data_IF_648546452165
#
_entry.id   IF_648546452165
#
_cell.length_a   1.000
_cell.length_b   1.000
_cell.length_c   1.000
_cell.angle_alpha   90.00
_cell.angle_beta   90.00
_cell.angle_gamma   90.00
#
_symmetry.space_group_name_H-M   'P 1'
#
loop_
_entity.id
_entity.type
_entity.pdbx_description
1 polymer ?
#
# COMPACT_ATOMS: atom_id res chain seq x y z
N UNK A 1 -12.14 -0.86 26.25
CA UNK A 1 -10.27 -0.56 26.39
C UNK A 1 -10.61 0.41 24.93
N UNK A 2 -9.86 1.38 25.06
CA UNK A 2 -8.86 2.59 24.22
C UNK A 2 -8.41 1.56 22.78
N UNK A 3 -8.70 2.21 21.86
CA UNK A 3 -8.62 1.53 20.54
C UNK A 3 -7.41 2.75 19.76
N UNK A 4 -6.78 2.81 18.35
CA UNK A 4 -6.18 3.40 17.72
C UNK A 4 -7.73 4.82 17.57
N UNK A 5 -8.65 4.06 16.72
CA UNK A 5 -9.66 4.78 16.68
C UNK A 5 -10.07 6.19 17.16
N UNK A 6 -10.08 6.17 18.45
CA UNK A 6 -10.37 6.67 19.62
C UNK A 6 -9.49 8.29 19.77
N UNK A 7 -7.94 7.52 18.81
CA UNK A 7 -6.89 8.79 18.56
C UNK A 7 -7.00 9.36 16.96
N UNK A 8 -7.97 8.77 15.75
CA UNK A 8 -8.01 9.18 14.40
C UNK A 8 -8.22 10.53 14.70
N UNK A 9 -8.98 11.26 15.91
CA UNK A 9 -9.08 12.56 15.38
C UNK A 9 -7.67 13.18 15.18
N UNK A 10 -6.36 12.82 15.71
CA UNK A 10 -5.29 13.71 15.97
C UNK A 10 -4.47 14.01 14.10
N UNK A 11 -5.12 12.51 13.09
CA UNK A 11 -5.01 12.62 11.69
C UNK A 11 -5.54 14.36 11.18
N UNK A 12 -6.29 15.10 11.53
CA UNK A 12 -6.66 16.17 11.32
C UNK A 12 -5.41 17.08 11.65
N UNK A 13 -4.79 17.06 12.80
CA UNK A 13 -3.58 18.17 12.86
C UNK A 13 -2.76 17.95 12.06
N UNK A 14 -2.03 19.11 11.51
CA UNK A 14 -0.94 19.15 10.71
C UNK A 14 0.63 18.75 11.04
N UNK A 15 1.00 18.05 9.92
CA UNK A 15 2.06 17.08 9.63
C UNK A 15 1.50 15.93 10.38
N UNK A 16 0.46 15.29 11.04
CA UNK A 16 0.53 14.15 11.57
C UNK A 16 -0.04 13.20 9.86
N UNK A 17 0.43 11.76 10.37
CA UNK A 17 0.37 11.13 9.12
C UNK A 17 -0.05 9.66 9.43
N UNK A 18 -0.19 9.41 11.14
CA UNK A 18 -0.41 8.17 11.47
C UNK A 18 -0.41 8.17 12.93
N UNK A 19 -1.45 7.44 13.36
CA UNK A 19 -1.62 7.20 14.78
C UNK A 19 -1.71 5.73 15.78
N UNK A 20 -1.45 5.32 16.33
CA UNK A 20 -1.30 4.54 17.27
C UNK A 20 -1.44 3.90 18.39
N UNK A 21 -2.23 3.74 18.87
CA UNK A 21 -2.24 3.20 20.34
C UNK A 21 -1.63 1.99 20.62
N UNK A 22 -0.89 2.09 21.53
CA UNK A 22 -0.21 0.93 22.38
C UNK A 22 -0.78 0.50 23.50
N UNK A 23 -2.12 -0.48 23.96
CA UNK A 23 -2.57 -0.44 25.27
C UNK A 23 -1.73 -1.37 26.14
N UNK A 24 -0.50 -2.02 25.72
CA UNK A 24 0.27 -2.29 27.00
C UNK A 24 1.12 -1.31 27.52
N UNK A 25 1.89 -0.08 26.52
CA UNK A 25 1.98 0.89 27.63
C UNK A 25 1.69 2.27 27.89
N UNK A 26 0.48 1.95 27.32
CA UNK A 26 -1.04 3.21 27.71
C UNK A 26 -0.48 4.54 27.11
N UNK A 27 0.31 4.14 25.72
CA UNK A 27 1.08 5.12 25.10
C UNK A 27 -0.03 5.34 23.43
N UNK A 28 -0.13 6.54 23.18
CA UNK A 28 -0.25 7.09 21.82
C UNK A 28 1.18 7.67 21.30
N UNK A 29 1.15 6.44 19.90
CA UNK A 29 1.92 7.55 19.22
C UNK A 29 1.43 7.90 17.85
N UNK A 30 2.16 8.94 17.56
CA UNK A 30 1.84 9.83 16.70
C UNK A 30 2.74 9.99 15.58
N UNK A 31 3.16 9.81 14.14
CA UNK A 31 4.02 9.95 13.19
C UNK A 31 3.51 10.95 12.60
N UNK A 32 4.50 11.85 12.38
CA UNK A 32 4.88 13.26 12.08
C UNK A 32 5.26 13.12 10.92
N UNK A 33 5.58 14.30 9.79
CA UNK A 33 6.48 14.40 8.64
C UNK A 33 7.77 15.20 8.79
N UNK A 34 7.36 15.67 9.93
CA UNK A 34 8.81 16.57 10.64
C UNK A 34 8.27 16.84 11.97
N UNK A 35 9.15 16.91 12.76
CA UNK A 35 9.03 17.42 14.16
C UNK A 35 9.37 18.98 14.32
N UNK A 36 8.43 19.90 14.43
CA UNK A 36 8.34 21.41 15.02
C UNK A 36 8.86 21.30 15.86
N UNK A 37 9.20 22.43 16.52
CA UNK A 37 9.29 23.29 18.05
C UNK A 37 7.73 23.35 19.06
N UNK A 38 7.55 23.56 20.08
CA UNK A 38 6.45 24.02 20.61
C UNK A 38 6.11 25.68 20.14
N UNK A 39 6.96 26.31 19.77
CA UNK A 39 6.73 27.52 19.63
C UNK A 39 6.40 27.82 18.00
N UNK A 40 6.76 26.76 17.57
CA UNK A 40 6.64 26.60 15.56
C UNK A 40 5.16 25.91 15.33
N UNK A 41 4.22 25.42 16.50
CA UNK A 41 3.54 24.70 16.20
C UNK A 41 1.96 25.55 17.03
N UNK A 42 0.96 25.74 15.92
CA UNK A 42 -0.31 26.27 16.56
C UNK A 42 -0.96 24.86 18.00
N UNK A 43 -1.74 25.96 18.60
CA UNK A 43 -1.97 24.97 20.07
C UNK A 43 -2.68 23.54 19.64
N UNK A 44 -3.55 23.98 17.93
CA UNK A 44 -4.59 22.89 17.71
C UNK A 44 -3.73 21.55 16.75
N UNK A 45 -2.31 22.03 16.50
CA UNK A 45 -1.71 21.20 15.61
C UNK A 45 -0.41 20.39 17.22
N UNK A 46 -0.40 20.95 18.33
CA UNK A 46 0.04 20.25 19.39
C UNK A 46 -0.73 18.83 19.82
N UNK A 47 -0.37 17.86 19.35
CA UNK A 47 -0.97 16.27 19.33
C UNK A 47 -0.49 16.10 20.98
N UNK A 48 0.74 16.64 21.95
CA UNK A 48 0.81 16.33 23.25
C UNK A 48 0.03 17.37 24.13
N UNK A 49 -0.76 18.32 23.68
CA UNK A 49 -1.89 19.12 23.90
C UNK A 49 -3.38 18.78 24.21
N UNK A 50 -3.47 17.97 23.07
CA UNK A 50 -4.89 17.43 22.31
C UNK A 50 -4.86 15.70 23.49
N UNK A 51 -3.89 15.37 23.97
CA UNK A 51 -3.81 14.09 24.58
C UNK A 51 -3.18 14.58 25.73
N UNK A 52 -4.12 14.72 27.06
CA UNK A 52 -3.72 15.04 27.86
C UNK A 52 -3.48 13.82 29.48
N UNK A 53 -4.18 12.87 28.85
CA UNK A 53 -4.64 12.14 29.84
C UNK A 53 -3.31 10.63 29.51
N UNK A 54 -2.58 11.01 28.43
CA UNK A 54 -2.38 9.47 27.98
C UNK A 54 -0.56 9.57 27.87
N UNK A 55 0.32 8.81 27.87
CA UNK A 55 1.60 8.84 27.22
C UNK A 55 1.60 9.37 25.53
N UNK A 56 2.24 10.44 25.09
CA UNK A 56 2.53 10.78 24.25
C UNK A 56 3.91 10.16 23.22
N UNK A 57 4.26 9.16 22.31
CA UNK A 57 5.60 9.88 21.80
C UNK A 57 5.17 10.35 20.20
N UNK A 58 5.84 11.10 20.06
CA UNK A 58 5.61 11.73 18.85
C UNK A 58 7.32 11.24 17.93
N UNK A 59 6.86 10.53 16.80
CA UNK A 59 7.82 9.44 16.00
C UNK A 59 8.00 10.80 14.37
N UNK A 60 9.00 11.25 14.50
CA UNK A 60 9.27 11.85 12.68
C UNK A 60 9.72 10.64 12.12
N UNK A 61 8.38 10.86 11.04
CA UNK A 61 9.17 10.24 9.60
C UNK A 61 10.16 10.35 8.97
N UNK A 62 10.51 11.39 9.30
CA UNK A 62 11.84 12.19 7.84
C UNK A 62 11.38 12.88 7.08
N UNK A 63 10.79 13.32 6.76
CA UNK A 63 10.79 14.14 5.12
C UNK A 63 11.13 15.49 5.28
N UNK A 64 11.47 15.83 6.57
CA UNK A 64 12.35 17.44 6.73
C UNK A 64 10.92 18.52 5.95
N UNK A 65 10.01 18.09 5.88
CA UNK A 65 8.80 19.27 5.02
C UNK A 65 7.61 18.90 5.41
N UNK A 66 6.48 19.58 5.37
CA UNK A 66 5.07 19.54 5.81
C UNK A 66 4.64 18.55 4.46
N UNK A 67 4.00 17.54 5.02
CA UNK A 67 3.27 16.91 4.25
C UNK A 67 1.81 16.26 4.73
N UNK A 68 0.27 16.46 3.99
CA UNK A 68 -0.93 16.08 3.80
C UNK A 68 -0.68 14.79 3.35
N UNK A 69 -1.01 13.60 4.54
CA UNK A 69 -1.24 12.76 4.08
C UNK A 69 0.01 11.61 3.91
N UNK A 70 0.29 10.27 4.41
CA UNK A 70 1.24 9.11 4.46
C UNK A 70 1.98 9.19 3.40
N UNK A 71 2.99 9.71 2.62
CA UNK A 71 3.29 9.67 1.17
C UNK A 71 4.68 8.50 1.41
N UNK A 72 3.95 7.64 1.94
CA UNK A 72 4.80 6.19 2.20
C UNK A 72 6.40 5.79 1.56
N UNK A 73 6.65 6.50 0.00
CA UNK A 73 7.67 6.80 -0.65
C UNK A 73 8.79 7.97 -0.28
N UNK A 74 8.46 8.76 0.54
CA UNK A 74 8.94 10.01 0.24
C UNK A 74 10.20 10.29 1.35
N UNK A 75 10.68 9.19 2.36
CA UNK A 75 11.72 9.02 3.16
C UNK A 75 13.39 8.18 2.99
N UNK A 76 13.07 7.85 1.40
CA UNK A 76 14.30 7.26 1.21
C UNK A 76 15.23 8.22 0.10
N UNK A 77 16.45 8.58 0.13
CA UNK A 77 17.34 8.82 -1.26
C UNK A 77 16.52 7.31 -2.04
N UNK A 78 15.28 7.57 -2.92
CA UNK A 78 14.53 6.23 -3.73
C UNK A 78 15.84 5.83 -4.94
N UNK A 79 16.39 5.25 -4.69
CA UNK A 79 17.62 4.56 -6.03
C UNK A 79 16.46 5.00 -6.45
N UNK A 80 17.43 5.42 -7.65
CA UNK A 80 16.81 5.18 -9.50
C UNK A 80 16.36 3.72 -9.81
N UNK A 81 14.96 3.34 -9.86
CA UNK A 81 14.36 2.45 -9.92
C UNK A 81 15.16 1.60 -11.23
N UNK A 82 15.80 0.50 -10.63
CA UNK A 82 16.36 -0.53 -11.72
C UNK A 82 16.15 -0.42 -12.65
N UNK A 83 16.42 -0.55 -13.91
CA UNK A 83 15.68 0.04 -15.81
C UNK A 83 14.94 -1.20 -15.70
N UNK A 84 15.49 -2.09 -15.56
CA UNK A 84 14.95 -3.39 -16.14
C UNK A 84 13.19 -3.35 -15.58
N UNK A 85 12.88 -3.03 -14.07
CA UNK A 85 11.86 -3.02 -13.82
C UNK A 85 10.84 -2.37 -14.42
N UNK A 86 11.16 -0.89 -15.34
CA UNK A 86 10.15 -0.41 -16.31
C UNK A 86 9.70 -1.08 -17.53
N UNK A 87 10.65 -2.23 -17.93
CA UNK A 87 10.74 -2.86 -19.02
C UNK A 87 9.35 -3.71 -19.11
N UNK A 88 9.42 -4.68 -20.31
CA UNK A 88 8.23 -5.29 -20.81
C UNK A 88 8.85 -6.63 -20.14
N UNK A 89 7.41 -7.19 -19.28
CA UNK A 89 8.27 -8.58 -18.78
C UNK A 89 7.37 -9.25 -18.98
N UNK A 90 7.17 -10.82 -19.63
CA UNK A 90 6.59 -11.83 -19.82
C UNK A 90 7.41 -12.84 -19.20
N UNK A 91 6.70 -13.77 -18.55
CA UNK A 91 5.90 -13.42 -17.54
C UNK A 91 5.86 -12.06 -16.74
N UNK A 92 4.33 -11.44 -16.64
CA UNK A 92 4.71 -10.54 -15.51
C UNK A 92 5.34 -11.14 -13.97
N UNK A 93 6.39 -10.55 -13.25
CA UNK A 93 6.47 -10.58 -12.66
C UNK A 93 6.36 -10.00 -11.24
N UNK A 94 6.19 -10.55 -10.00
CA UNK A 94 5.72 -9.59 -8.95
C UNK A 94 6.68 -8.45 -8.60
N UNK A 95 7.02 -6.95 -8.21
CA UNK A 95 7.77 -6.11 -8.16
C UNK A 95 8.18 -5.09 -9.60
N UNK A 96 7.90 -5.65 -10.46
CA UNK A 96 7.47 -4.72 -11.98
C UNK A 96 6.47 -3.72 -11.80
N UNK A 97 7.30 -2.93 -13.21
CA UNK A 97 6.00 -1.72 -13.39
C UNK A 97 4.56 -2.03 -14.01
N UNK A 98 3.50 -2.15 -13.48
CA UNK A 98 2.20 -2.61 -14.08
C UNK A 98 0.99 -1.41 -13.48
N UNK A 99 0.55 -1.15 -14.73
CA UNK A 99 -1.04 -0.36 -13.08
C UNK A 99 -2.16 -0.06 -14.60
N UNK A 100 -3.42 0.19 -14.27
CA UNK A 100 -4.50 0.26 -15.03
C UNK A 100 -4.56 1.52 -16.09
N UNK A 101 -4.78 1.51 -17.42
CA UNK A 101 -3.78 1.93 -18.29
C UNK A 101 -4.39 3.37 -18.68
N UNK A 102 -5.19 3.96 -17.78
CA UNK A 102 -5.76 5.37 -18.01
C UNK A 102 -5.02 6.04 -16.83
N UNK A 103 -3.88 5.50 -15.87
CA UNK A 103 -2.84 6.12 -14.85
C UNK A 103 -1.78 6.07 -15.00
N UNK A 104 -0.62 6.66 -14.31
CA UNK A 104 0.61 6.85 -14.53
C UNK A 104 1.90 5.62 -14.18
N UNK A 105 1.97 4.89 -12.88
CA UNK A 105 2.91 3.92 -12.52
C UNK A 105 2.57 3.41 -11.53
N UNK A 106 2.15 2.34 -11.79
CA UNK A 106 2.27 1.17 -10.10
C UNK A 106 3.22 0.11 -10.25
N UNK A 107 3.18 -0.59 -9.01
CA UNK A 107 3.73 -1.90 -9.03
C UNK A 107 2.98 -3.15 -9.19
N UNK A 108 3.12 -4.09 -9.70
CA UNK A 108 2.77 -5.42 -10.05
C UNK A 108 2.53 -6.19 -9.03
N UNK A 109 1.24 -6.22 -8.57
CA UNK A 109 1.06 -7.14 -6.93
C UNK A 109 1.35 -8.76 -7.33
N UNK A 110 1.41 -9.50 -6.05
CA UNK A 110 1.56 -10.81 -6.01
C UNK A 110 0.79 -11.84 -6.82
N UNK A 111 1.48 -12.85 -7.01
CA UNK A 111 0.40 -13.84 -7.08
C UNK A 111 -0.85 -13.97 -7.79
N UNK A 112 -1.52 -14.86 -8.61
CA UNK A 112 -2.58 -15.27 -9.44
C UNK A 112 -3.53 -15.35 -8.38
N UNK A 113 -4.46 -15.16 -7.58
CA UNK A 113 -5.75 -16.09 -6.56
C UNK A 113 -6.57 -16.34 -7.39
N UNK A 114 -7.37 -17.29 -6.67
CA UNK A 114 -8.53 -17.63 -7.26
C UNK A 114 -9.62 -16.95 -6.83
N UNK A 115 -10.93 -16.59 -7.88
CA UNK A 115 -12.22 -15.71 -6.66
C UNK A 115 -12.87 -17.01 -6.40
N UNK A 116 -13.56 -17.11 -5.49
CA UNK A 116 -13.99 -18.08 -4.60
C UNK A 116 -15.82 -17.93 -4.33
N UNK A 117 -15.98 -16.36 -4.50
CA UNK A 117 -17.54 -15.67 -4.19
C UNK A 117 -17.15 -14.39 -4.96
N UNK A 118 -18.21 -14.32 -6.04
CA UNK A 118 -18.71 -13.14 -6.54
C UNK A 118 -19.83 -12.23 -6.15
N UNK A 119 -20.60 -13.15 -5.09
CA UNK A 119 -21.60 -12.58 -4.73
C UNK A 119 -21.52 -11.75 -2.94
N UNK A 120 -19.92 -11.99 -2.85
CA UNK A 120 -19.72 -11.59 -1.33
C UNK A 120 -19.96 -9.91 -1.32
N UNK A 121 -21.20 -9.30 -0.30
CA UNK A 121 -21.26 -8.50 0.21
C UNK A 121 -20.13 -7.46 -0.33
N UNK A 122 -18.86 -7.46 0.50
CA UNK A 122 -18.32 -6.14 0.51
C UNK A 122 -17.28 -6.40 -0.66
N UNK A 123 -17.40 -7.01 -2.08
CA UNK A 123 -16.92 -6.95 -3.27
C UNK A 123 -17.49 -6.56 -4.09
N UNK A 124 -17.52 -5.67 -5.37
CA UNK A 124 -18.25 -5.92 -6.55
C UNK A 124 -16.92 -5.93 -7.52
N UNK A 125 -17.85 -6.79 -8.72
CA UNK A 125 -17.50 -7.69 -9.63
C UNK A 125 -18.44 -7.23 -11.13
N UNK A 126 -17.69 -7.73 -12.12
CA UNK A 126 -18.24 -7.77 -13.29
C UNK A 126 -19.05 -8.76 -13.68
N UNK A 127 -19.88 -8.11 -14.45
CA UNK A 127 -20.95 -8.90 -14.75
C UNK A 127 -20.49 -10.47 -15.32
N UNK A 128 -19.26 -10.53 -16.21
CA UNK A 128 -18.83 -12.06 -16.55
C UNK A 128 -17.61 -12.61 -15.51
N UNK A 129 -17.82 -12.28 -14.44
CA UNK A 129 -16.51 -12.60 -13.34
C UNK A 129 -17.03 -13.92 -12.91
N UNK A 130 -16.45 -14.77 -12.62
CA UNK A 130 -17.40 -16.20 -12.00
C UNK A 130 -15.98 -16.89 -11.22
N UNK A 131 -16.87 -17.54 -10.22
CA UNK A 131 -16.11 -18.55 -9.41
C UNK A 131 -14.99 -19.25 -9.92
N UNK A 132 -13.78 -19.55 -9.51
CA UNK A 132 -12.40 -20.20 -10.02
C UNK A 132 -11.82 -19.57 -10.84
N UNK A 133 -12.50 -18.36 -11.48
CA UNK A 133 -11.58 -17.51 -12.76
C UNK A 133 -10.14 -17.66 -11.64
N UNK A 134 -8.99 -17.28 -12.06
CA UNK A 134 -7.74 -16.49 -11.83
C UNK A 134 -7.79 -15.05 -12.23
N UNK A 135 -7.24 -14.68 -11.15
CA UNK A 135 -7.13 -13.15 -11.13
C UNK A 135 -5.98 -12.65 -10.50
N UNK A 136 -5.49 -11.61 -10.61
CA UNK A 136 -4.19 -11.12 -9.99
C UNK A 136 -4.77 -9.96 -9.31
N UNK A 137 -4.01 -9.59 -8.15
CA UNK A 137 -4.59 -8.78 -6.91
C UNK A 137 -3.66 -7.86 -6.86
N UNK A 138 -4.08 -6.55 -6.50
CA UNK A 138 -3.06 -5.21 -6.30
C UNK A 138 -4.16 -4.16 -5.45
N UNK A 139 -3.97 -2.72 -5.53
CA UNK A 139 -4.57 -1.80 -4.75
C UNK A 139 -6.06 -1.49 -5.87
N UNK A 140 -6.84 -1.05 -4.97
CA UNK A 140 -8.09 -0.67 -5.94
C UNK A 140 -7.47 0.56 -6.28
N UNK A 141 -6.99 1.52 -5.92
CA UNK A 141 -6.32 2.90 -6.63
C UNK A 141 -5.21 2.37 -8.05
N UNK A 142 -4.72 1.40 -7.72
CA UNK A 142 -4.02 0.78 -8.67
C UNK A 142 -4.75 -0.03 -10.32
N UNK A 143 -5.89 -0.65 -9.70
CA UNK A 143 -6.70 -0.95 -10.87
C UNK A 143 -7.74 -0.83 -11.69
N UNK A 144 -8.91 0.07 -10.32
CA UNK A 144 -10.29 0.60 -10.44
C UNK A 144 -10.13 1.89 -10.35
N UNK A 145 -9.11 2.49 -10.15
CA UNK A 145 -8.93 4.30 -10.19
C UNK A 145 -9.78 4.88 -8.95
N UNK A 146 -9.37 3.88 -7.80
CA UNK A 146 -10.24 4.76 -6.40
C UNK A 146 -12.09 4.31 -6.92
N UNK A 147 -12.15 3.28 -7.46
CA UNK A 147 -13.71 3.19 -8.00
C UNK A 147 -14.36 3.55 -9.08
N UNK A 148 -13.23 4.47 -9.69
CA UNK A 148 -14.03 5.19 -10.95
C UNK A 148 -13.76 4.30 -12.34
N UNK A 149 -12.90 3.08 -12.62
CA UNK A 149 -12.60 2.47 -13.25
C UNK A 149 -13.75 1.16 -13.70
N UNK A 150 -14.67 0.89 -14.85
CA UNK A 150 -15.39 0.33 -15.38
C UNK A 150 -14.65 -1.47 -15.10
N UNK A 151 -15.71 -1.78 -15.48
CA UNK A 151 -15.36 -3.42 -15.50
C UNK A 151 -14.83 -3.86 -16.78
N UNK A 152 -14.03 -4.54 -17.30
CA UNK A 152 -13.41 -4.54 -18.31
C UNK A 152 -12.01 -3.89 -18.66
N UNK A 153 -11.85 -2.56 -17.93
CA UNK A 153 -10.72 -1.23 -17.79
C UNK A 153 -9.40 -2.49 -17.96
N UNK A 154 -8.17 -1.99 -19.10
CA UNK A 154 -7.35 -2.50 -19.29
C UNK A 154 -6.45 -2.35 -18.03
N UNK A 155 -5.42 -3.27 -18.26
CA UNK A 155 -4.60 -3.36 -17.26
C UNK A 155 -2.96 -2.98 -18.27
N UNK A 156 -2.16 -2.64 -17.94
CA UNK A 156 -0.67 -3.02 -19.42
C UNK A 156 0.25 -3.30 -18.30
N UNK A 157 0.88 -3.76 -18.47
CA UNK A 157 2.37 -4.01 -18.35
C UNK A 157 3.55 -3.63 -19.44
N UNK A 158 4.40 -2.61 -19.55
CA UNK A 158 4.74 -1.85 -17.98
C UNK A 158 3.35 -0.66 -18.06
N UNK A 159 3.76 0.00 -16.72
CA UNK A 159 2.80 1.29 -16.80
C UNK A 159 3.21 2.56 -17.58
N UNK A 160 1.49 3.04 -18.36
CA UNK A 160 2.11 3.78 -19.32
C UNK A 160 3.01 4.57 -19.19
N UNK A 161 3.82 5.60 -17.70
CA UNK A 161 5.03 6.75 -17.66
C UNK A 161 5.98 5.67 -18.00
N UNK A 162 6.18 4.63 -18.07
CA UNK A 162 7.14 3.62 -18.21
C UNK A 162 7.18 2.83 -19.60
N UNK A 163 6.23 3.44 -20.48
CA UNK A 163 6.19 3.25 -21.81
C UNK A 163 5.85 2.18 -22.30
N UNK A 164 4.17 1.84 -21.36
CA UNK A 164 3.80 0.49 -21.57
C UNK A 164 2.30 1.33 -22.66
N UNK A 165 1.82 0.68 -23.92
CA UNK A 165 0.65 1.47 -24.59
C UNK A 165 -0.24 -0.02 -24.93
N UNK A 166 -1.29 0.31 -25.20
CA UNK A 166 -2.25 -0.27 -25.70
C UNK A 166 -2.35 -0.58 -27.60
N UNK A 167 -2.70 -1.66 -27.73
CA UNK A 167 -2.90 -3.07 -27.25
C UNK A 167 -2.23 -3.90 -26.72
N UNK A 168 -0.96 -3.53 -27.69
CA UNK A 168 0.68 -4.86 -27.09
C UNK A 168 0.57 -4.57 -26.29
N UNK A 169 0.44 -4.28 -24.57
CA UNK A 169 0.96 -3.96 -23.53
C UNK A 169 -0.18 -4.60 -22.54
N UNK A 170 -0.72 -5.10 -22.79
CA UNK A 170 -2.24 -5.29 -22.42
C UNK A 170 -1.88 -6.33 -21.65
N UNK A 171 -2.14 -6.75 -20.26
CA UNK A 171 -1.92 -8.26 -19.63
C UNK A 171 -3.03 -8.52 -19.06
N UNK A 172 -4.28 -7.60 -18.79
CA UNK A 172 -5.73 -8.29 -18.09
C UNK A 172 -6.69 -6.96 -18.21
N UNK A 173 -7.67 -7.31 -17.71
CA UNK A 173 -8.69 -6.35 -17.24
C UNK A 173 -9.53 -6.40 -15.92
N UNK A 174 -10.05 -5.43 -15.52
CA UNK A 174 -10.70 -5.23 -14.10
C UNK A 174 -11.42 -6.27 -14.00
N UNK A 175 -11.37 -7.06 -12.78
CA UNK A 175 -12.91 -8.05 -13.00
C UNK A 175 -13.72 -7.33 -11.48
N UNK A 176 -13.09 -6.91 -11.02
CA UNK A 176 -13.83 -6.95 -9.06
C UNK A 176 -12.68 -5.74 -8.28
N UNK A 177 -13.25 -5.41 -7.06
CA UNK A 177 -12.90 -4.29 -6.35
C UNK A 177 -13.33 -4.83 -5.13
N UNK A 178 -13.03 -4.01 -3.67
CA UNK A 178 -13.41 -3.89 -2.98
C UNK A 178 -13.64 -2.48 -2.99
N UNK A 179 -14.90 -1.26 -2.76
CA UNK A 179 -15.05 -0.11 -2.92
C UNK A 179 -14.31 0.77 -1.72
N UNK A 180 -13.66 1.66 -2.24
CA UNK A 180 -13.02 2.76 -1.37
C UNK A 180 -14.62 3.21 -0.46
N UNK A 181 -14.66 3.13 0.66
CA UNK A 181 -15.69 3.91 1.27
C UNK A 181 -15.05 4.02 2.89
N UNK A 182 -16.66 5.10 3.62
CA UNK A 182 -16.10 4.98 4.95
C UNK A 182 -16.18 3.46 5.81
N UNK A 183 -15.15 3.21 6.59
CA UNK A 183 -15.56 2.09 7.60
C UNK A 183 -14.55 0.79 6.74
N UNK A 184 -14.54 0.91 5.37
CA UNK A 184 -13.46 -0.22 4.38
C UNK A 184 -12.08 -0.07 4.53
N UNK A 185 -11.37 -1.09 5.37
CA UNK A 185 -9.80 -0.90 5.90
C UNK A 185 -9.06 -1.65 5.19
N UNK A 186 -9.60 -2.24 3.88
CA UNK A 186 -8.65 -2.68 2.54
C UNK A 186 -8.88 -1.87 1.39
N UNK A 187 -7.64 -1.62 0.87
CA UNK A 187 -7.55 -1.28 -0.54
C UNK A 187 -7.43 -2.40 -1.34
N UNK A 188 -8.20 -3.31 -2.46
CA UNK A 188 -8.07 -4.26 -3.26
C UNK A 188 -8.55 -3.92 -4.25
N UNK A 189 -7.94 -4.51 -5.23
CA UNK A 189 -8.90 -4.85 -6.67
C UNK A 189 -7.93 -6.10 -7.38
N UNK A 190 -8.95 -6.84 -8.12
CA UNK A 190 -8.43 -8.01 -9.23
C UNK A 190 -8.71 -7.51 -10.36
N UNK A 191 -7.62 -7.63 -11.18
CA UNK A 191 -7.66 -8.16 -12.86
C UNK A 191 -7.74 -9.88 -12.92
N UNK A 192 -7.79 -9.68 -14.34
CA UNK A 192 -8.02 -11.39 -15.19
C UNK A 192 -6.31 -11.79 -15.17
N UNK A 193 -6.23 -12.70 -15.29
CA UNK A 193 -5.13 -13.76 -14.95
C UNK A 193 -4.59 -14.77 -16.05
N UNK A 194 -4.07 -15.18 -16.92
CA UNK A 194 -3.56 -15.70 -17.75
C UNK A 194 -2.41 -16.86 -17.12
N UNK A 195 -2.43 -18.21 -17.10
CA UNK A 195 -1.20 -18.63 -16.19
C UNK A 195 -0.05 -18.69 -17.32
N UNK A 196 0.08 -18.47 -18.14
CA UNK A 196 0.89 -18.47 -19.64
C UNK A 196 1.72 -16.94 -19.35
N UNK A 197 1.15 -15.92 -18.62
CA UNK A 197 1.63 -14.61 -18.79
C UNK A 197 1.79 -13.96 -17.26
N UNK A 198 1.32 -14.86 -16.70
CA UNK A 198 1.87 -15.00 -14.88
C UNK A 198 3.18 -15.55 -14.53
N UNK A 199 3.82 -14.15 -13.61
CA UNK A 199 4.71 -15.29 -13.12
C UNK A 199 4.34 -15.11 -11.26
N UNK A 200 4.78 -16.67 -10.19
CA UNK A 200 4.68 -16.59 -9.61
C UNK A 200 5.84 -16.22 -8.90
N UNK A 201 7.52 -15.77 -9.79
CA UNK A 201 8.24 -15.33 -9.21
C UNK A 201 8.35 -13.86 -8.93
N UNK A 202 8.97 -13.74 -7.75
CA UNK A 202 9.22 -11.86 -7.70
C UNK A 202 9.97 -11.20 -8.06
N UNK A 203 10.50 -10.32 -8.81
CA UNK A 203 11.30 -9.31 -9.37
C UNK A 203 12.27 -8.97 -8.55
N UNK A 204 13.66 -10.24 -8.61
CA UNK A 204 15.13 -10.12 -7.38
C UNK A 204 14.78 -9.91 -6.54
N UNK A 205 13.49 -10.76 -6.00
CA UNK A 205 12.85 -11.13 -4.48
C UNK A 205 13.19 -12.61 -4.27
N UNK A 206 14.55 -13.14 -3.32
CA UNK A 206 15.05 -14.65 -3.02
C UNK A 206 14.04 -15.21 -2.71
N UNK A 207 13.97 -16.35 -3.23
CA UNK A 207 12.98 -17.17 -2.63
C UNK A 207 12.62 -17.39 -1.24
N UNK A 208 14.05 -17.12 -0.31
CA UNK A 208 14.18 -17.50 1.05
C UNK A 208 13.21 -16.64 1.35
N UNK A 209 12.64 -15.61 1.28
CA UNK A 209 11.44 -14.96 1.47
C UNK A 209 9.92 -15.20 1.28
N UNK A 210 9.44 -15.70 2.34
CA UNK A 210 8.09 -16.53 2.42
C UNK A 210 6.91 -15.06 2.37
N UNK A 211 6.51 -14.83 0.72
CA UNK A 211 4.97 -14.78 0.35
C UNK A 211 4.15 -15.17 0.07
N UNK A 212 2.89 -14.74 0.72
CA UNK A 212 2.20 -15.57 1.07
C UNK A 212 1.96 -15.81 2.24
N UNK A 213 2.53 -15.39 3.50
CA UNK A 213 2.55 -15.93 5.26
C UNK A 213 1.12 -14.88 5.32
N UNK A 214 -0.33 -15.57 5.47
CA UNK A 214 -1.53 -14.88 6.58
C UNK A 214 -1.24 -14.81 7.91
N UNK A 215 -0.68 -13.67 8.14
CA UNK A 215 -0.08 -13.71 9.61
C UNK A 215 -1.73 -13.29 10.79
N UNK A 216 -1.80 -13.40 11.40
CA UNK A 216 -3.14 -12.96 12.33
C UNK A 216 -2.65 -12.22 13.25
N UNK A 217 -1.74 -11.79 13.91
CA UNK A 217 -1.71 -10.72 14.90
C UNK A 217 -0.37 -10.24 13.71
N UNK A 218 -0.50 -9.26 13.02
CA UNK A 218 0.45 -8.05 12.43
C UNK A 218 1.08 -7.50 13.68
N UNK A 219 0.59 -6.73 14.97
CA UNK A 219 1.51 -6.18 15.39
C UNK A 219 2.66 -7.10 16.05
N UNK A 220 2.83 -8.12 16.07
CA UNK A 220 3.59 -8.97 16.58
C UNK A 220 5.34 -8.47 15.65
N UNK A 221 4.89 -7.97 14.61
CA UNK A 221 5.75 -8.36 13.48
C UNK A 221 6.47 -7.02 14.16
N UNK A 222 6.77 -5.78 14.96
CA UNK A 222 7.07 -4.49 15.59
C UNK A 222 8.29 -4.34 15.70
N UNK A 223 9.02 -4.24 14.80
CA UNK A 223 11.13 -4.65 15.69
C UNK A 223 11.49 -5.76 14.06
N UNK A 224 10.50 -6.80 14.18
CA UNK A 224 10.73 -7.30 12.75
C UNK A 224 11.49 -6.34 11.48
N UNK A 225 12.44 -6.79 10.44
CA UNK A 225 12.94 -6.61 9.67
C UNK A 225 11.55 -7.48 8.19
N UNK A 226 11.28 -6.14 7.21
CA UNK A 226 10.64 -6.64 6.63
C UNK A 226 11.07 -6.49 5.13
N UNK A 227 11.33 -7.32 4.01
CA UNK A 227 11.38 -6.75 2.47
C UNK A 227 10.39 -6.79 1.49
N UNK A 228 10.30 -5.54 0.66
CA UNK A 228 9.37 -5.11 -0.04
C UNK A 228 10.18 -5.34 -1.41
N UNK A 229 9.40 -5.47 -2.40
CA UNK A 229 10.00 -5.32 -4.05
C UNK A 229 9.05 -4.55 -5.18
N UNK A 230 9.84 -3.50 -5.45
CA UNK A 230 8.18 -2.39 -6.36
C UNK A 230 9.54 -1.77 -7.33
N UNK A 231 8.55 -1.19 -8.69
CA UNK A 231 8.69 -0.81 -9.25
C UNK A 231 10.07 0.54 -8.98
N UNK A 232 9.75 1.32 -8.01
CA UNK A 232 10.07 2.69 -7.97
C UNK A 232 11.79 2.12 -7.10
N UNK A 233 11.94 1.52 -5.88
CA UNK A 233 12.88 1.59 -4.98
C UNK A 233 13.48 -0.08 -5.13
N UNK A 234 13.13 -0.77 -6.23
CA UNK A 234 13.43 -2.35 -6.26
C UNK A 234 13.36 -3.08 -5.03
N UNK A 235 14.08 -4.01 -4.60
CA UNK A 235 14.26 -4.43 -3.46
C UNK A 235 15.29 -3.97 -2.25
N UNK A 236 13.85 -3.84 -1.36
CA UNK A 236 14.46 -2.74 -0.21
C UNK A 236 13.64 -3.30 1.68
N UNK A 237 14.69 -3.14 2.44
CA UNK A 237 14.41 -4.09 3.79
C UNK A 237 14.36 -2.92 4.48
N UNK A 238 13.50 -2.99 6.13
CA UNK A 238 14.02 -1.95 7.28
C UNK A 238 12.77 -3.18 8.18
N UNK A 239 12.91 -2.47 9.73
CA UNK A 239 12.32 -3.00 10.96
C UNK A 239 10.45 -1.99 10.70
N UNK A 240 9.31 -2.58 10.80
CA UNK A 240 8.24 -2.31 11.49
C UNK A 240 8.38 -1.70 12.58
N UNK A 241 8.23 -0.25 12.72
CA UNK A 241 7.97 0.77 13.70
C UNK A 241 6.64 0.80 14.26
N UNK A 242 5.62 0.41 13.69
CA UNK A 242 4.31 0.61 14.13
C UNK A 242 3.66 0.35 13.14
N UNK A 243 2.11 -0.41 14.01
CA UNK A 243 0.90 -1.69 13.38
C UNK A 243 -0.30 -0.79 12.92
N UNK A 244 -0.15 0.76 13.48
CA UNK A 244 -1.13 0.92 13.00
C UNK A 244 -2.36 1.15 11.74
N UNK A 245 -3.40 0.63 12.30
CA UNK A 245 -5.03 0.42 10.85
C UNK A 245 -4.65 1.54 10.25
N UNK A 246 -3.95 1.62 9.18
CA UNK A 246 -4.39 2.56 8.49
C UNK A 246 -5.95 2.56 7.52
N UNK A 247 -6.64 3.36 8.11
CA UNK A 247 -7.47 4.75 7.44
C UNK A 247 -6.60 5.27 6.21
N UNK A 248 -6.40 4.14 5.58
CA UNK A 248 -5.27 4.96 3.87
C UNK A 248 -3.73 4.34 4.06
N UNK A 249 -3.44 3.24 3.52
CA UNK A 249 -2.23 2.71 3.22
C UNK A 249 -0.98 2.28 4.65
N UNK A 250 -1.19 1.33 4.38
CA UNK A 250 0.66 0.53 5.37
C UNK A 250 1.28 1.06 5.03
N UNK A 251 2.55 1.04 5.60
CA UNK A 251 3.79 1.23 5.48
C UNK A 251 4.72 0.98 6.07
N UNK A 252 5.72 0.10 5.99
CA UNK A 252 6.70 -0.17 6.77
C UNK A 252 8.13 1.13 6.51
N UNK A 253 8.72 1.54 7.31
CA UNK A 253 9.45 2.57 7.31
C UNK A 253 10.81 1.74 6.36
N UNK A 254 11.55 1.84 5.31
CA UNK A 254 12.87 1.30 4.22
C UNK A 254 14.27 2.34 4.79
N UNK A 255 15.19 1.69 5.16
CA UNK A 255 16.43 2.68 5.30
C UNK A 255 17.53 1.64 4.12
N UNK A 256 17.45 1.98 3.15
CA UNK A 256 18.92 1.37 2.23
C UNK A 256 20.19 0.92 2.89
N UNK A 257 20.44 -0.13 2.87
CA UNK A 257 22.46 0.06 2.97
C UNK A 257 22.61 0.14 1.68
#
# INVERSE_FOLDING_TARGET
MPSSEDFEHLLDCRNVLGVEYDDETDTVRVFVSQKLGPDDLDERDDVTRQVTDRNVEVVDAGYDEEREGFDALGVAQIPEAQPDRHERHRPVLAGVSEINADSTAATAGPYPARVTDTDAANATWGDDASEGELVRLSNNHVYALVNDAGFGAAVVQPSPRDGGELPDDRVGELRGYVPIEDGVVVDVAARSARPDRESAEYHELPDEWPTGIRREEYRALKGETVTKTGRTTGVSSASVEGSARASGLTSARTTAR
#
